data_IF_146880800191
#
_entry.id   IF_146880800191
#
_cell.length_a   1.000
_cell.length_b   1.000
_cell.length_c   1.000
_cell.angle_alpha   90.00
_cell.angle_beta   90.00
_cell.angle_gamma   90.00
#
_symmetry.space_group_name_H-M   'P 1'
#
loop_
_entity.id
_entity.type
_entity.pdbx_description
1 polymer ?
#
# COMPACT_ATOMS: atom_id res chain seq x y z
N UNK A 1 -17.05 16.24 1.77
CA UNK A 1 -16.16 15.48 2.80
C UNK A 1 -14.87 15.58 3.39
N UNK A 2 -14.90 15.64 4.96
CA UNK A 2 -14.00 16.98 5.45
C UNK A 2 -12.53 15.50 5.38
N UNK A 3 -11.68 16.45 5.80
CA UNK A 3 -9.91 16.20 5.97
C UNK A 3 -9.74 15.09 6.75
N UNK A 4 -10.51 14.19 6.80
CA UNK A 4 -10.60 12.57 7.61
C UNK A 4 -10.26 11.90 6.79
N UNK A 5 -10.37 11.60 5.22
CA UNK A 5 -9.85 10.78 4.47
C UNK A 5 -8.47 10.55 4.09
N UNK A 6 -7.83 11.65 4.71
CA UNK A 6 -6.21 11.88 4.13
C UNK A 6 -5.40 10.81 5.75
N UNK A 7 -6.01 10.45 6.46
CA UNK A 7 -5.81 9.67 7.81
C UNK A 7 -5.72 8.50 7.41
N UNK A 8 -6.41 7.76 6.55
CA UNK A 8 -6.19 6.46 5.61
C UNK A 8 -5.38 6.16 4.19
N UNK A 9 -4.90 7.60 4.16
CA UNK A 9 -3.43 7.44 2.97
C UNK A 9 -2.25 7.33 3.94
N UNK A 10 -2.31 7.36 5.24
CA UNK A 10 -0.88 7.71 6.18
C UNK A 10 -1.16 6.17 6.89
N UNK A 11 -1.95 5.24 6.68
CA UNK A 11 -1.82 3.64 6.57
C UNK A 11 -0.25 3.32 6.28
N UNK A 12 0.75 2.51 6.95
CA UNK A 12 1.73 1.69 6.60
C UNK A 12 1.40 0.56 6.09
N UNK A 13 0.54 0.65 4.86
CA UNK A 13 -0.16 -1.09 4.28
C UNK A 13 1.07 -1.89 3.92
N UNK A 14 2.53 -1.34 3.27
CA UNK A 14 3.40 -2.25 2.77
C UNK A 14 3.75 -2.91 4.29
N UNK A 15 3.79 -2.26 5.46
CA UNK A 15 4.27 -3.41 7.06
C UNK A 15 3.32 -4.10 6.97
N UNK A 16 1.84 -3.43 6.88
CA UNK A 16 0.45 -4.45 7.37
C UNK A 16 0.58 -5.93 6.63
N UNK A 17 1.25 -5.99 5.21
CA UNK A 17 1.24 -6.43 4.01
C UNK A 17 1.93 -7.82 4.65
N UNK A 18 3.44 -7.30 5.00
CA UNK A 18 4.35 -8.38 5.35
C UNK A 18 4.35 -8.12 6.46
N UNK A 19 3.46 -7.77 7.45
CA UNK A 19 4.06 -8.54 9.18
C UNK A 19 2.96 -9.38 9.13
N UNK A 20 1.39 -9.39 8.26
CA UNK A 20 0.27 -10.53 8.50
C UNK A 20 1.15 -11.50 7.77
N UNK A 21 1.94 -11.21 6.47
CA UNK A 21 2.58 -12.13 5.76
C UNK A 21 3.55 -13.09 6.73
N UNK A 22 4.11 -12.60 7.20
CA UNK A 22 5.59 -13.33 8.08
C UNK A 22 4.93 -13.68 9.47
N UNK A 23 4.14 -13.26 10.25
CA UNK A 23 3.93 -13.86 11.43
C UNK A 23 2.93 -15.16 10.83
N UNK A 24 2.22 -15.33 9.50
CA UNK A 24 1.63 -16.81 9.22
C UNK A 24 2.29 -17.57 8.75
N UNK A 25 3.40 -17.53 7.92
CA UNK A 25 4.38 -17.80 7.80
C UNK A 25 5.54 -18.43 9.19
N UNK A 26 5.74 -17.81 9.70
CA UNK A 26 6.21 -17.95 10.89
C UNK A 26 5.42 -19.17 12.20
N UNK A 27 4.69 -19.45 12.04
CA UNK A 27 3.23 -20.15 12.72
C UNK A 27 2.97 -21.51 11.80
N UNK A 28 3.39 -21.85 10.45
CA UNK A 28 3.28 -22.84 9.55
C UNK A 28 2.11 -22.32 8.51
N UNK A 29 1.27 -21.35 9.10
CA UNK A 29 0.05 -21.12 8.73
C UNK A 29 -0.16 -20.26 7.05
N UNK A 30 -0.87 -20.67 6.07
CA UNK A 30 -1.27 -19.81 5.07
C UNK A 30 -1.63 -18.00 5.54
N UNK A 31 -1.15 -17.27 4.72
CA UNK A 31 -1.67 -15.42 5.00
C UNK A 31 -2.25 -15.42 3.91
N UNK A 32 -3.44 -16.41 4.57
CA UNK A 32 -5.31 -16.58 3.92
C UNK A 32 -5.71 -14.81 3.52
N UNK A 33 -6.32 -14.66 2.21
CA UNK A 33 -6.76 -12.86 2.03
C UNK A 33 -5.97 -11.99 2.03
N UNK A 34 -4.29 -12.53 2.01
CA UNK A 34 -3.60 -11.42 2.18
C UNK A 34 -3.76 -10.31 0.98
N UNK A 35 -3.45 -10.85 0.20
CA UNK A 35 -3.82 -10.52 -1.58
C UNK A 35 -5.04 -9.70 -1.83
N UNK A 36 -6.31 -10.19 -1.52
CA UNK A 36 -7.52 -9.97 -1.71
C UNK A 36 -7.79 -8.36 -0.73
N UNK A 37 -7.19 -8.40 0.56
CA UNK A 37 -7.16 -7.25 1.56
C UNK A 37 -6.35 -6.46 1.27
N UNK A 38 -5.04 -6.39 0.57
CA UNK A 38 -4.36 -5.79 -0.20
C UNK A 38 -4.88 -4.40 -1.10
N UNK A 39 -5.38 -5.49 -2.40
CA UNK A 39 -5.95 -5.15 -3.44
C UNK A 39 -7.40 -3.94 -2.50
N UNK A 40 -7.85 -4.89 -1.67
CA UNK A 40 -9.61 -3.68 -1.16
C UNK A 40 -8.73 -2.37 -0.73
N UNK A 41 -7.62 -2.39 0.05
CA UNK A 41 -7.31 -1.20 0.92
C UNK A 41 -6.55 -0.63 -0.69
N UNK A 42 -5.51 -1.10 -1.37
CA UNK A 42 -5.27 -0.41 -2.81
C UNK A 42 -6.23 0.39 -3.22
N UNK A 43 -7.63 -0.22 -3.93
CA UNK A 43 -8.82 0.40 -4.46
C UNK A 43 -9.32 1.54 -3.50
N UNK A 44 -9.65 1.55 -1.88
CA UNK A 44 -9.92 2.30 -1.55
C UNK A 44 -9.44 3.62 -1.45
N UNK A 45 -7.73 3.53 -0.88
CA UNK A 45 -6.50 4.53 -0.99
C UNK A 45 -6.72 5.21 -2.45
N UNK A 46 -7.33 4.37 -3.82
CA UNK A 46 -7.34 5.05 -4.57
C UNK A 46 -8.45 5.56 -5.01
N UNK A 47 -9.28 5.35 -4.72
CA UNK A 47 -10.45 6.16 -4.98
C UNK A 47 -9.84 7.43 -4.31
N UNK A 48 -9.76 7.01 -2.84
CA UNK A 48 -9.53 8.31 -2.03
C UNK A 48 -8.30 9.83 -2.65
N UNK A 49 -7.43 9.26 -3.19
CA UNK A 49 -6.32 9.74 -3.95
C UNK A 49 -7.11 10.66 -5.14
N UNK A 50 -8.08 9.94 -5.56
CA UNK A 50 -8.75 10.68 -6.93
C UNK A 50 -8.63 12.15 -6.54
N UNK A 51 -9.07 12.40 -5.21
CA UNK A 51 -9.16 14.07 -4.63
C UNK A 51 -7.36 15.06 -4.51
N UNK A 52 -6.35 13.85 -4.42
CA UNK A 52 -5.70 14.66 -4.33
C UNK A 52 -4.94 14.63 -5.26
N UNK A 53 -3.73 16.13 -5.68
CA UNK A 53 -2.89 16.14 -6.52
C UNK A 53 -1.86 14.91 -6.43
N UNK A 54 -1.40 14.70 -7.46
CA UNK A 54 -0.33 13.81 -7.99
C UNK A 54 1.08 13.76 -6.86
N UNK A 55 1.10 15.27 -6.36
CA UNK A 55 2.42 15.75 -5.58
C UNK A 55 2.04 14.88 -4.25
N UNK A 56 1.47 15.81 -3.87
CA UNK A 56 0.58 14.91 -2.49
C UNK A 56 0.39 13.32 -2.12
N UNK A 57 -0.06 13.02 -3.25
CA UNK A 57 0.23 11.39 -3.17
C UNK A 57 1.33 10.79 -3.24
N UNK A 58 2.30 11.36 -3.58
CA UNK A 58 3.79 10.63 -3.70
C UNK A 58 3.95 11.18 -2.61
N UNK A 59 4.38 11.85 -2.00
CA UNK A 59 4.57 12.83 -0.59
C UNK A 59 4.20 11.60 0.34
N UNK A 60 2.83 11.57 0.27
CA UNK A 60 2.24 10.84 1.48
C UNK A 60 2.39 9.20 1.36
N UNK A 61 2.62 8.64 0.22
CA UNK A 61 3.15 7.20 -0.04
C UNK A 61 4.52 7.37 0.46
N UNK A 62 5.65 8.08 0.18
CA UNK A 62 6.73 8.47 0.52
C UNK A 62 6.46 8.35 2.28
N UNK A 63 5.93 9.01 3.04
CA UNK A 63 5.83 9.32 4.11
C UNK A 63 5.50 7.45 4.84
N UNK A 64 4.79 7.02 4.06
CA UNK A 64 4.01 5.53 4.75
C UNK A 64 5.01 4.64 4.40
N UNK A 65 5.97 4.27 3.21
CA UNK A 65 6.89 3.61 2.97
C UNK A 65 7.85 3.94 4.28
N UNK A 66 8.44 5.40 4.58
CA UNK A 66 9.48 5.39 5.68
C UNK A 66 8.82 4.99 7.23
N UNK A 67 7.46 5.32 7.40
CA UNK A 67 6.78 4.40 8.67
C UNK A 67 6.84 3.08 8.35
N UNK A 68 6.83 2.12 7.53
CA UNK A 68 6.53 0.60 6.90
C UNK A 68 8.11 0.70 7.03
N UNK A 69 9.19 0.87 6.73
CA UNK A 69 10.40 0.59 7.19
C UNK A 69 10.42 0.34 8.68
N UNK A 70 10.19 1.71 9.39
CA UNK A 70 10.78 1.88 10.86
C UNK A 70 10.14 0.38 11.88
N UNK A 71 8.60 0.74 11.46
CA UNK A 71 7.48 -0.21 11.72
C UNK A 71 8.15 -1.94 11.49
N UNK A 72 8.78 -2.15 10.34
CA UNK A 72 9.74 -3.34 9.40
C UNK A 72 10.43 -3.68 10.32
N UNK A 73 11.48 -3.01 11.16
CA UNK A 73 12.82 -2.67 11.87
C UNK A 73 12.53 -3.10 13.01
N UNK A 74 11.12 -2.50 13.72
CA UNK A 74 10.65 -3.06 14.84
C UNK A 74 9.87 -4.10 15.27
N UNK A 75 9.19 -4.61 13.97
CA UNK A 75 8.03 -5.78 14.63
C UNK A 75 8.36 -6.95 13.25
N UNK A 76 9.33 -6.95 12.71
CA UNK A 76 9.12 -8.06 11.37
C UNK A 76 10.80 -8.72 11.92
N UNK A 77 11.33 -9.82 12.17
CA UNK A 77 12.46 -10.13 11.63
C UNK A 77 13.20 -9.84 10.61
N UNK A 78 14.55 -9.61 10.39
CA UNK A 78 14.96 -9.83 9.12
C UNK A 78 15.30 -11.26 8.77
N UNK A 79 14.39 -12.30 8.76
CA UNK A 79 14.89 -13.97 8.73
C UNK A 79 15.35 -13.71 6.68
N UNK A 80 16.62 -14.18 6.70
CA UNK A 80 16.95 -14.16 5.19
C UNK A 80 16.80 -15.50 4.72
N UNK A 81 15.70 -16.20 5.41
CA UNK A 81 15.54 -17.31 4.39
C UNK A 81 13.98 -16.65 4.05
N UNK A 82 13.53 -16.19 4.85
CA UNK A 82 11.71 -15.77 4.20
C UNK A 82 11.69 -14.39 2.89
N UNK A 83 12.75 -13.66 3.35
CA UNK A 83 13.00 -12.37 2.52
C UNK A 83 14.05 -12.37 1.58
N UNK A 84 14.63 -14.16 1.05
CA UNK A 84 15.09 -13.87 -0.02
C UNK A 84 14.58 -13.07 -1.51
N UNK A 85 16.06 -12.46 -1.92
CA UNK A 85 17.12 -12.36 -1.88
C UNK A 85 17.67 -11.23 -1.71
N UNK A 86 16.36 -10.29 -1.27
CA UNK A 86 16.39 -8.76 -1.46
C UNK A 86 16.59 -8.08 0.28
N UNK A 87 16.07 -9.25 1.24
CA UNK A 87 15.59 -8.84 2.41
C UNK A 87 14.31 -8.18 2.48
N UNK A 88 14.25 -7.99 4.39
CA UNK A 88 12.99 -7.25 4.40
C UNK A 88 12.56 -5.90 4.13
N UNK A 89 13.60 -4.94 3.92
CA UNK A 89 13.74 -3.68 3.57
C UNK A 89 12.60 -3.54 2.22
N UNK A 90 13.78 -4.07 1.41
CA UNK A 90 13.65 -4.03 -0.11
C UNK A 90 12.08 -5.07 -0.61
N UNK A 91 11.59 -5.94 0.34
CA UNK A 91 10.11 -6.36 0.11
C UNK A 91 9.16 -5.18 0.65
N UNK A 92 9.46 -4.63 1.25
CA UNK A 92 8.37 -3.32 2.21
C UNK A 92 8.71 -2.49 0.87
N UNK A 93 9.96 -2.03 0.38
CA UNK A 93 9.71 -0.55 -0.53
C UNK A 93 9.04 -1.49 -1.66
N UNK A 94 9.26 -2.85 -2.10
CA UNK A 94 8.26 -3.18 -3.46
C UNK A 94 7.08 -3.24 -3.23
N UNK A 95 6.51 -3.45 -2.22
CA UNK A 95 4.57 -3.46 -1.71
C UNK A 95 4.46 -2.47 -1.77
N UNK A 96 5.34 -1.67 -1.43
CA UNK A 96 4.81 0.15 -1.33
C UNK A 96 5.18 0.90 -2.59
N UNK A 97 5.82 0.40 -3.72
CA UNK A 97 5.83 0.88 -4.90
C UNK A 97 4.46 0.26 -5.56
N UNK A 98 4.55 -1.04 -5.58
CA UNK A 98 3.09 -1.63 -6.12
C UNK A 98 1.79 -1.20 -5.18
N UNK A 99 2.00 -0.72 -4.08
CA UNK A 99 0.45 0.14 -3.51
C UNK A 99 0.48 1.34 -4.06
N UNK A 100 1.37 2.29 -4.48
CA UNK A 100 1.25 3.24 -4.47
C UNK A 100 1.10 3.10 -6.27
N UNK A 101 1.88 2.66 -7.37
CA UNK A 101 1.32 1.88 -8.48
C UNK A 101 -0.39 1.74 -8.87
N UNK A 102 -1.16 0.86 -7.93
CA UNK A 102 -2.19 0.64 -7.58
C UNK A 102 -3.14 1.70 -7.53
N UNK A 103 -2.65 2.64 -6.79
CA UNK A 103 -3.52 4.01 -6.08
C UNK A 103 -3.40 4.93 -7.98
N UNK A 104 -2.38 5.04 -8.34
CA UNK A 104 -2.53 5.70 -9.35
C UNK A 104 -2.78 5.43 -10.31
N UNK A 105 -2.90 4.01 -10.86
CA UNK A 105 -3.80 3.17 -11.94
C UNK A 105 -5.11 3.76 -11.86
N UNK A 106 -5.86 3.32 -10.53
CA UNK A 106 -7.28 3.73 -10.14
C UNK A 106 -7.73 5.27 -10.00
N UNK A 107 -7.00 5.91 -9.63
CA UNK A 107 -6.48 7.50 -10.00
C UNK A 107 -7.47 7.65 -11.42
N UNK A 108 -6.06 7.30 -12.28
CA UNK A 108 -6.10 7.41 -13.50
C UNK A 108 -7.43 7.00 -14.55
N UNK A 109 -7.85 5.67 -13.83
CA UNK A 109 -8.74 4.99 -14.48
C UNK A 109 -10.52 5.97 -14.36
N UNK A 110 -10.55 6.73 -12.94
CA UNK A 110 -11.91 7.55 -12.57
C UNK A 110 -11.42 9.01 -13.59
N UNK A 111 -10.45 9.25 -14.00
CA UNK A 111 -10.39 10.74 -14.70
C UNK A 111 -11.19 10.15 -16.49
N UNK A 112 -10.92 8.81 -16.83
CA UNK A 112 -11.10 8.40 -18.30
C UNK A 112 -12.20 8.46 -18.19
N UNK A 113 -13.13 7.71 -16.84
CA UNK A 113 -14.83 7.28 -16.88
C UNK A 113 -15.44 8.56 -16.58
N UNK A 114 -14.90 9.75 -15.83
CA UNK A 114 -15.80 10.72 -15.66
C UNK A 114 -15.71 11.53 -16.53
N UNK A 115 -14.82 11.81 -17.37
CA UNK A 115 -14.54 12.58 -18.66
C UNK A 115 -15.35 12.61 -19.43
N UNK A 116 -15.55 11.15 -19.80
CA UNK A 116 -16.26 10.51 -21.01
C UNK A 116 -18.08 10.98 -20.78
N UNK A 117 -18.63 11.23 -19.66
CA UNK A 117 -19.82 11.65 -19.15
C UNK A 117 -20.66 12.88 -19.02
N UNK A 118 -19.33 14.12 -19.48
CA UNK A 118 -19.48 15.33 -19.68
C UNK A 118 -19.47 16.14 -21.15
N UNK A 119 -19.64 14.60 -22.10
CA UNK A 119 -19.95 14.85 -23.57
C UNK A 119 -20.83 14.51 -24.61
N UNK A 120 -21.97 14.23 -23.47
CA UNK A 120 -23.30 13.75 -24.06
C UNK A 120 -24.38 15.18 -23.55
#
# INVERSE_FOLDING_TARGET
MKQNSIFLMLLPVPFFFHYYEYWNHANGHEARFLMLGFLLVTATAGIVARRLNLGKLLVLNTITAIISLVLGHLFIPNDMAWFTPFGRDAAIIFIGAIYCFGQLVIKGAGRILFRQKSSV
#
